data_IF_149849588259
#
_entry.id   IF_149849588259
#
_cell.length_a   1.000
_cell.length_b   1.000
_cell.length_c   1.000
_cell.angle_alpha   90.00
_cell.angle_beta   90.00
_cell.angle_gamma   90.00
#
_symmetry.space_group_name_H-M   'P 1'
#
loop_
_entity.id
_entity.type
_entity.pdbx_description
1 polymer ?
#
# COMPACT_ATOMS: atom_id res chain seq x y z
N UNK A 1 -2.09 46.49 2.85
CA UNK A 1 -1.88 45.06 1.52
C UNK A 1 -0.73 44.44 2.31
N UNK A 2 -1.56 42.88 3.06
CA UNK A 2 -0.60 42.20 3.56
C UNK A 2 -0.75 41.02 2.49
N UNK A 3 0.15 40.86 2.06
CA UNK A 3 0.74 39.90 1.39
C UNK A 3 0.98 38.55 2.40
N UNK A 4 -0.18 38.21 2.84
CA UNK A 4 0.07 36.49 3.99
C UNK A 4 0.70 35.54 2.67
N UNK A 5 2.20 35.19 2.79
CA UNK A 5 3.12 34.06 2.20
C UNK A 5 2.59 33.08 2.78
N UNK A 6 1.37 32.37 2.30
CA UNK A 6 1.51 31.04 2.52
C UNK A 6 2.51 30.19 2.20
N UNK A 7 3.63 30.24 3.14
CA UNK A 7 4.44 29.02 2.83
C UNK A 7 3.64 27.74 3.14
N UNK A 8 3.91 27.36 1.96
CA UNK A 8 3.70 26.20 1.96
C UNK A 8 4.61 25.13 3.05
N UNK A 9 4.35 24.96 3.72
CA UNK A 9 4.85 24.01 4.44
C UNK A 9 4.92 22.60 3.73
N UNK A 10 6.43 22.33 3.49
CA UNK A 10 6.95 21.47 2.61
C UNK A 10 6.19 19.37 3.10
N UNK A 11 5.43 19.18 2.34
CA UNK A 11 4.95 17.91 2.53
C UNK A 11 6.29 16.79 3.16
N UNK A 12 6.09 16.84 4.44
CA UNK A 12 7.10 15.74 5.15
C UNK A 12 6.73 14.45 4.78
N UNK A 13 6.01 14.05 3.89
CA UNK A 13 5.87 12.90 3.33
C UNK A 13 7.10 11.65 3.62
N UNK A 14 7.07 10.85 4.06
CA UNK A 14 7.68 9.20 3.48
C UNK A 14 6.60 8.12 3.69
N UNK A 15 7.43 7.79 2.75
CA UNK A 15 6.77 6.21 2.21
C UNK A 15 7.75 4.92 1.91
N UNK A 16 7.36 3.67 2.57
CA UNK A 16 8.02 2.80 1.87
C UNK A 16 7.15 1.54 1.35
N UNK A 17 6.95 1.94 -0.05
CA UNK A 17 6.35 0.65 -0.68
C UNK A 17 6.66 -0.34 -1.37
N UNK A 18 5.92 -1.70 -0.43
CA UNK A 18 6.49 -2.95 -0.85
C UNK A 18 5.54 -3.48 -1.49
N UNK A 19 6.16 -4.81 -2.30
CA UNK A 19 5.19 -6.08 -2.67
C UNK A 19 5.16 -7.47 -1.93
N UNK A 20 6.16 -7.88 -1.17
CA UNK A 20 5.95 -8.78 -0.04
C UNK A 20 5.99 -8.46 1.05
N UNK A 21 6.53 -7.22 1.52
CA UNK A 21 7.00 -6.53 3.25
C UNK A 21 8.58 -6.05 2.65
N UNK A 22 8.62 -6.44 4.27
CA UNK A 22 10.45 -6.11 4.37
C UNK A 22 10.79 -7.47 4.53
N UNK A 23 11.18 -8.11 2.91
CA UNK A 23 11.95 -9.54 2.51
C UNK A 23 13.40 -9.50 2.63
N UNK A 24 14.07 -8.42 2.91
CA UNK A 24 15.59 -8.31 2.89
C UNK A 24 15.99 -7.30 3.37
N UNK A 25 17.08 -7.64 3.87
CA UNK A 25 17.97 -6.42 4.58
C UNK A 25 18.07 -4.93 4.45
N UNK A 26 18.07 -4.57 2.75
CA UNK A 26 18.04 -3.52 2.12
C UNK A 26 16.99 -2.79 1.85
N UNK A 27 15.61 -3.41 2.11
CA UNK A 27 14.58 -2.85 2.31
C UNK A 27 14.36 -2.57 3.92
N UNK A 28 14.69 -3.26 4.72
CA UNK A 28 14.83 -3.09 6.12
C UNK A 28 15.57 -2.07 6.37
N UNK A 29 17.07 -1.86 6.18
CA UNK A 29 17.76 -0.52 6.19
C UNK A 29 17.19 0.29 5.53
N UNK A 30 16.42 0.76 4.72
CA UNK A 30 15.62 2.21 3.86
C UNK A 30 14.37 2.26 5.14
N UNK A 31 13.69 1.05 5.52
CA UNK A 31 13.41 1.57 6.70
C UNK A 31 13.57 2.14 7.71
N UNK A 32 14.49 1.90 8.36
CA UNK A 32 15.18 1.99 9.61
C UNK A 32 15.49 3.84 9.19
N UNK A 33 16.21 3.81 8.13
CA UNK A 33 16.66 5.20 7.71
C UNK A 33 15.38 6.28 7.67
N UNK A 34 13.98 5.84 6.56
CA UNK A 34 12.98 6.25 7.13
C UNK A 34 12.60 6.83 8.30
N UNK A 35 12.53 6.19 9.58
CA UNK A 35 12.39 6.14 10.51
C UNK A 35 12.77 7.16 11.49
N UNK A 36 14.41 7.53 10.74
CA UNK A 36 15.59 8.16 11.33
C UNK A 36 15.81 7.70 13.25
N UNK A 37 15.41 6.54 13.57
CA UNK A 37 15.63 5.90 14.73
C UNK A 37 15.56 4.15 14.34
N UNK A 38 16.16 3.22 15.33
CA UNK A 38 16.02 1.97 15.24
C UNK A 38 14.68 1.69 15.11
N UNK A 39 13.87 0.54 14.41
CA UNK A 39 13.16 -0.19 14.77
C UNK A 39 11.91 -0.44 16.13
N UNK A 40 13.15 -1.11 16.88
CA UNK A 40 12.71 -1.22 18.79
C UNK A 40 12.42 -0.15 19.46
N UNK A 41 12.53 1.20 18.50
CA UNK A 41 12.43 2.26 19.11
C UNK A 41 11.39 2.85 18.74
N UNK A 42 10.67 2.01 17.95
CA UNK A 42 9.27 3.38 17.20
C UNK A 42 8.16 2.29 17.53
N UNK A 43 7.33 3.23 17.03
CA UNK A 43 5.90 2.67 17.96
C UNK A 43 5.05 2.60 16.14
N UNK A 44 4.71 1.60 16.35
CA UNK A 44 3.75 1.59 14.66
C UNK A 44 2.59 0.98 15.16
N UNK A 45 1.38 1.44 14.21
CA UNK A 45 -0.11 1.07 13.98
C UNK A 45 0.04 0.39 12.76
N UNK A 46 -0.65 -1.12 13.01
CA UNK A 46 -1.09 -2.07 11.97
C UNK A 46 -2.42 -2.12 11.74
N UNK A 47 -2.62 -1.38 10.26
CA UNK A 47 -3.89 -0.86 9.30
C UNK A 47 -4.06 -2.72 9.07
N UNK A 48 -5.12 -4.12 9.52
CA UNK A 48 -5.39 -5.10 9.15
C UNK A 48 -6.52 -4.92 7.55
N UNK A 49 -6.93 -3.68 7.16
CA UNK A 49 -8.27 -3.74 6.50
C UNK A 49 -8.68 -4.71 5.57
N UNK A 50 -7.40 -4.19 4.56
CA UNK A 50 -7.42 -4.75 2.90
C UNK A 50 -7.24 -5.99 3.58
N UNK A 51 -7.39 -6.77 4.88
CA UNK A 51 -7.33 -8.57 4.37
C UNK A 51 -8.68 -8.99 4.94
N UNK A 52 -9.67 -8.06 5.62
CA UNK A 52 -11.37 -8.90 5.72
C UNK A 52 -12.40 -8.79 4.84
N UNK A 53 -12.17 -8.40 3.65
CA UNK A 53 -13.13 -9.15 3.05
C UNK A 53 -12.88 -10.38 1.96
N UNK A 54 -11.48 -11.33 2.39
CA UNK A 54 -11.22 -12.25 2.34
C UNK A 54 -12.01 -13.64 3.42
N UNK A 55 -12.01 -14.61 3.09
CA UNK A 55 -12.28 -15.76 3.71
C UNK A 55 -10.96 -16.12 4.70
N UNK A 56 -11.65 -15.85 5.69
CA UNK A 56 -11.05 -15.97 6.97
C UNK A 56 -9.74 -14.63 7.74
N UNK A 57 -10.04 -13.30 6.89
CA UNK A 57 -10.13 -12.32 7.28
C UNK A 57 -9.49 -12.19 8.77
N UNK A 58 -9.98 -12.12 9.18
CA UNK A 58 -9.86 -12.41 11.02
C UNK A 58 -8.43 -12.97 11.55
N UNK A 59 -8.35 -14.07 11.04
CA UNK A 59 -7.48 -14.96 11.17
C UNK A 59 -6.01 -14.64 10.30
N UNK A 60 -6.52 -14.16 9.01
CA UNK A 60 -4.93 -13.98 8.37
C UNK A 60 -4.19 -12.47 8.98
N UNK A 61 -5.48 -11.36 9.73
CA UNK A 61 -5.29 -10.26 10.49
C UNK A 61 -4.35 -10.21 11.84
N UNK A 62 -4.96 -12.16 12.36
CA UNK A 62 -4.26 -12.42 13.70
C UNK A 62 -2.63 -13.16 13.02
N UNK A 63 -2.66 -13.86 12.20
CA UNK A 63 -1.39 -14.46 11.73
C UNK A 63 -0.48 -13.00 11.46
N UNK A 64 -0.71 -12.35 11.00
CA UNK A 64 0.41 -11.23 10.43
C UNK A 64 0.80 -10.54 11.87
N UNK A 65 0.09 -10.58 12.45
CA UNK A 65 0.36 -9.71 14.27
C UNK A 65 1.16 -11.24 14.95
N UNK A 66 1.16 -12.34 14.39
CA UNK A 66 2.22 -13.45 15.15
C UNK A 66 3.06 -13.54 14.65
N UNK A 67 3.75 -12.79 13.67
CA UNK A 67 5.00 -12.98 12.68
C UNK A 67 4.64 -14.46 12.11
N UNK A 68 3.18 -14.96 11.67
CA UNK A 68 2.83 -16.12 10.67
C UNK A 68 2.88 -16.14 9.42
N UNK A 69 2.85 -14.69 9.14
CA UNK A 69 2.56 -14.28 7.22
C UNK A 69 3.61 -13.92 6.27
N UNK A 70 3.87 -14.68 5.13
CA UNK A 70 4.71 -14.33 4.89
C UNK A 70 5.14 -12.92 4.07
N UNK A 71 4.51 -11.75 4.30
CA UNK A 71 4.85 -10.55 4.53
C UNK A 71 5.52 -9.66 5.69
N UNK A 72 6.87 -10.03 6.05
CA UNK A 72 7.35 -9.62 7.34
C UNK A 72 6.56 -7.69 7.21
N UNK A 73 6.35 -7.86 8.53
CA UNK A 73 5.36 -6.18 8.83
C UNK A 73 5.39 -6.19 10.05
N UNK A 74 4.51 -6.38 10.96
CA UNK A 74 4.22 -6.51 12.52
C UNK A 74 5.50 -7.07 13.28
N UNK A 75 6.37 -8.04 12.91
CA UNK A 75 6.73 -9.19 13.60
C UNK A 75 8.56 -8.37 13.44
N UNK A 76 9.07 -7.50 13.00
CA UNK A 76 10.50 -6.82 12.83
C UNK A 76 10.87 -6.17 14.12
N UNK A 77 10.04 -5.94 15.06
CA UNK A 77 10.35 -6.11 16.61
C UNK A 77 10.73 -4.88 17.12
N UNK A 78 9.55 -4.29 16.30
CA UNK A 78 8.72 -2.60 17.05
C UNK A 78 8.86 -2.64 18.81
N UNK A 79 8.90 -1.41 19.26
CA UNK A 79 8.60 -1.05 20.28
C UNK A 79 7.30 -1.40 20.87
N UNK A 80 6.23 -1.26 19.87
CA UNK A 80 5.39 -1.52 19.92
C UNK A 80 4.30 -1.44 18.83
N UNK A 81 3.63 -2.20 18.90
CA UNK A 81 2.65 -2.40 17.89
C UNK A 81 1.17 -2.47 18.15
N UNK A 82 0.48 -0.97 17.80
CA UNK A 82 -1.09 -1.24 17.51
C UNK A 82 -2.03 -1.58 16.64
N UNK A 83 -2.84 -1.63 17.30
CA UNK A 83 -4.07 -2.10 15.44
C UNK A 83 -4.99 -0.77 15.26
N UNK A 84 -5.07 -0.66 14.11
CA UNK A 84 -6.07 0.70 13.53
C UNK A 84 -7.01 0.50 12.56
N UNK A 85 -7.93 -0.21 12.72
CA UNK A 85 -8.63 -0.86 11.65
C UNK A 85 -9.99 -0.07 11.24
N UNK A 86 -9.80 0.35 9.98
CA UNK A 86 -10.44 1.88 9.08
C UNK A 86 -11.68 1.98 9.14
N UNK A 87 -12.30 0.07 9.06
CA UNK A 87 -13.92 0.20 8.85
C UNK A 87 -14.92 0.22 9.99
N UNK A 88 -14.40 0.51 11.25
CA UNK A 88 -14.75 0.93 13.04
C UNK A 88 -15.03 2.19 12.87
N UNK A 89 -13.62 3.24 12.38
CA UNK A 89 -13.48 4.19 12.62
C UNK A 89 -14.68 5.73 12.36
N UNK A 90 -15.79 5.44 11.52
CA UNK A 90 -16.38 6.57 11.16
C UNK A 90 -17.81 6.36 12.54
N UNK A 91 -17.34 5.16 13.35
CA UNK A 91 -18.26 5.12 14.18
C UNK A 91 -17.71 5.49 15.62
N UNK A 92 -16.39 6.35 15.65
CA UNK A 92 -15.47 6.23 16.92
C UNK A 92 -15.46 8.25 16.59
N UNK A 93 -15.75 8.75 17.51
CA UNK A 93 -15.15 10.49 17.36
C UNK A 93 -13.62 10.20 17.01
N UNK A 94 -13.10 11.43 16.18
CA UNK A 94 -11.69 11.68 15.48
C UNK A 94 -10.86 11.41 16.73
N UNK A 95 -11.41 12.48 17.89
CA UNK A 95 -10.47 12.78 19.26
C UNK A 95 -10.14 11.83 19.87
N UNK A 96 -10.62 10.69 19.58
CA UNK A 96 -10.18 9.56 20.33
C UNK A 96 -9.45 8.39 19.56
N UNK A 97 -9.06 8.60 18.30
CA UNK A 97 -7.83 7.97 17.37
C UNK A 97 -7.31 8.52 16.73
N UNK A 98 -7.12 10.11 16.49
CA UNK A 98 -6.55 11.01 15.65
C UNK A 98 -5.09 11.29 16.36
N UNK A 99 -5.26 11.68 17.71
CA UNK A 99 -3.99 11.15 18.39
C UNK A 99 -3.14 10.56 18.27
N UNK A 100 -4.04 9.24 18.50
CA UNK A 100 -2.65 7.58 18.14
C UNK A 100 -2.27 7.70 17.04
N UNK A 101 -2.96 7.90 16.20
CA UNK A 101 -2.19 7.93 14.37
C UNK A 101 -1.09 9.03 14.30
N UNK A 102 -1.27 10.71 14.74
CA UNK A 102 -0.47 11.43 14.65
C UNK A 102 0.91 10.78 15.53
N UNK A 103 0.66 10.09 16.69
CA UNK A 103 2.15 9.85 17.68
C UNK A 103 2.46 8.87 16.95
N UNK A 104 2.00 7.63 16.09
CA UNK A 104 2.87 6.66 15.60
C UNK A 104 4.01 6.84 15.01
N UNK A 105 5.07 6.58 14.97
CA UNK A 105 6.06 6.38 14.18
C UNK A 105 6.04 5.48 12.83
N UNK A 106 5.04 5.09 12.31
CA UNK A 106 4.63 4.03 10.95
C UNK A 106 3.86 3.72 11.36
N UNK A 107 2.59 3.51 9.93
CA UNK A 107 1.89 2.82 9.91
C UNK A 107 1.56 2.04 8.44
N UNK A 108 1.80 0.44 9.37
CA UNK A 108 2.14 -0.24 8.66
C UNK A 108 0.55 -1.38 7.75
N UNK A 109 0.86 -0.84 6.47
CA UNK A 109 -0.25 -1.11 5.65
C UNK A 109 -0.78 -2.59 4.62
N UNK A 110 -1.55 -3.69 5.79
CA UNK A 110 -1.53 -4.87 5.48
C UNK A 110 -1.66 -5.13 3.42
N UNK A 111 -0.94 -5.86 2.99
CA UNK A 111 -1.94 -6.25 1.48
C UNK A 111 -3.32 -7.20 2.12
N UNK A 112 -4.07 -7.35 0.90
CA UNK A 112 -4.77 -7.85 0.62
C UNK A 112 -6.02 -7.38 -0.28
N UNK A 113 -7.22 -7.08 0.05
CA UNK A 113 -7.94 -6.44 -1.23
C UNK A 113 -7.84 -4.43 -1.42
N UNK A 114 -7.35 -4.02 -2.43
CA UNK A 114 -7.05 -2.39 -2.80
C UNK A 114 -8.19 -1.87 -2.88
N UNK A 115 -9.08 -2.07 -3.56
CA UNK A 115 -10.45 -1.41 -3.21
C UNK A 115 -11.73 -0.90 -2.25
N UNK A 116 -11.48 -2.17 -1.12
CA UNK A 116 -11.75 -2.54 0.23
C UNK A 116 -10.92 -1.59 0.69
N UNK A 117 -9.66 -1.20 0.72
CA UNK A 117 -8.61 -0.73 2.04
C UNK A 117 -8.66 0.42 1.69
N UNK A 118 -8.69 1.09 -0.08
CA UNK A 118 -8.80 2.84 -0.35
C UNK A 118 -10.52 2.92 0.06
N UNK A 119 -11.51 2.21 -0.12
CA UNK A 119 -12.11 3.18 -0.16
C UNK A 119 -12.57 3.18 1.54
N UNK A 120 -11.88 2.48 2.88
CA UNK A 120 -11.88 2.53 4.01
C UNK A 120 -11.43 4.06 4.18
N UNK A 121 -9.82 4.05 3.29
CA UNK A 121 -8.84 4.73 4.08
C UNK A 121 -9.49 6.30 3.63
N UNK A 122 -10.08 6.64 2.55
CA UNK A 122 -11.70 7.62 2.48
C UNK A 122 -12.69 7.92 3.45
N UNK A 123 -12.99 6.88 3.82
CA UNK A 123 -14.62 6.80 4.50
C UNK A 123 -14.12 7.11 5.94
N UNK A 124 -13.29 6.71 6.34
CA UNK A 124 -12.25 6.96 7.39
C UNK A 124 -12.25 8.11 7.79
N UNK A 125 -11.65 8.51 6.69
CA UNK A 125 -10.87 10.32 6.97
C UNK A 125 -9.79 10.29 7.08
N UNK A 126 -8.77 8.67 7.58
CA UNK A 126 -7.47 8.31 7.11
C UNK A 126 -6.72 8.92 5.77
N UNK A 127 -7.28 8.91 4.94
CA UNK A 127 -6.47 9.48 3.75
C UNK A 127 -6.32 11.28 3.62
N UNK A 128 -7.43 11.67 3.92
CA UNK A 128 -7.41 13.06 4.24
C UNK A 128 -6.13 13.38 5.61
N UNK A 129 -6.01 12.77 6.55
CA UNK A 129 -4.63 12.95 7.49
C UNK A 129 -3.71 12.58 6.66
N UNK A 130 -3.56 11.37 6.16
CA UNK A 130 -2.07 10.78 5.80
C UNK A 130 -1.45 11.84 5.09
N UNK A 131 -1.31 13.30 4.42
CA UNK A 131 -0.81 14.14 4.46
C UNK A 131 -0.24 14.91 5.39
N UNK A 132 -0.70 15.01 6.43
CA UNK A 132 -0.35 15.93 7.54
C UNK A 132 0.12 15.40 8.63
N UNK A 133 0.99 13.96 8.31
CA UNK A 133 1.48 13.26 9.08
C UNK A 133 3.02 12.97 9.61
N UNK A 134 3.42 12.89 10.35
CA UNK A 134 4.78 12.35 10.42
C UNK A 134 5.89 10.82 10.11
N UNK A 135 4.65 10.44 10.69
CA UNK A 135 4.82 8.35 10.12
C UNK A 135 5.45 8.47 8.40
N UNK A 136 6.30 7.34 8.90
CA UNK A 136 6.31 6.51 7.86
C UNK A 136 5.05 5.97 7.40
N UNK A 137 4.59 5.87 6.14
CA UNK A 137 3.69 4.57 5.53
C UNK A 137 4.69 3.72 5.05
N UNK A 138 4.17 2.69 5.75
CA UNK A 138 4.45 1.29 5.04
C UNK A 138 3.58 0.19 4.20
N UNK A 139 3.58 0.35 3.39
CA UNK A 139 2.58 -0.76 2.70
C UNK A 139 2.73 -2.09 1.91
N UNK A 140 2.17 -3.03 2.17
CA UNK A 140 2.67 -3.87 1.10
C UNK A 140 1.79 -4.36 0.22
N UNK A 141 1.89 -4.53 -0.67
CA UNK A 141 0.71 -5.44 -1.81
C UNK A 141 -0.46 -4.39 -2.06
N UNK A 142 -1.04 -4.49 -1.77
CA UNK A 142 -2.99 -3.75 -1.83
C UNK A 142 -2.76 -2.27 -0.84
N UNK A 143 -2.04 -2.45 0.15
CA UNK A 143 -1.41 -0.98 1.00
C UNK A 143 -0.77 -0.43 -0.05
N UNK A 144 0.47 -0.66 -0.98
CA UNK A 144 0.85 -0.03 -1.34
C UNK A 144 0.50 0.63 -2.75
N UNK A 145 -0.16 -0.12 -3.43
CA UNK A 145 -1.59 0.26 -4.13
C UNK A 145 -2.75 1.60 -4.07
N UNK A 146 -2.77 1.40 -2.54
CA UNK A 146 -3.76 2.48 -1.77
C UNK A 146 -2.96 3.69 -1.73
N UNK A 147 -1.75 3.72 -1.21
CA UNK A 147 -1.09 5.01 -1.25
C UNK A 147 -1.04 5.82 -2.69
N UNK A 148 -1.58 4.86 -4.20
CA UNK A 148 -1.43 5.67 -5.35
C UNK A 148 -2.85 6.60 -5.24
N UNK A 149 -2.42 7.67 -5.75
CA UNK A 149 -4.03 7.98 -6.68
C UNK A 149 -4.58 7.41 -7.23
N UNK A 150 -4.14 6.72 -8.28
CA UNK A 150 -4.95 5.73 -8.97
C UNK A 150 -4.31 4.26 -9.06
N UNK A 151 -5.05 3.27 -8.64
CA UNK A 151 -4.54 1.81 -9.11
C UNK A 151 -5.51 0.96 -10.08
N UNK A 152 -4.95 0.19 -10.33
CA UNK A 152 -5.67 -0.55 -11.37
C UNK A 152 -5.40 -2.40 -10.49
N UNK A 153 -6.67 -2.90 -10.40
CA UNK A 153 -6.16 -4.50 -9.29
C UNK A 153 -7.21 -5.65 -10.67
N UNK A 154 -6.32 -6.83 -10.79
CA UNK A 154 -6.83 -7.76 -11.16
C UNK A 154 -8.24 -8.91 -10.58
N UNK A 155 -9.22 -9.30 -11.01
CA UNK A 155 -10.24 -10.05 -10.62
C UNK A 155 -10.73 -10.80 -11.23
N UNK A 156 -10.99 -12.01 -10.29
CA UNK A 156 -11.89 -13.12 -11.09
C UNK A 156 -13.25 -12.88 -11.14
N UNK A 157 -13.80 -12.15 -10.22
CA UNK A 157 -14.87 -11.44 -9.52
C UNK A 157 -15.07 -10.42 -8.65
N UNK A 158 -15.05 -9.23 -8.99
CA UNK A 158 -15.01 -7.88 -8.63
C UNK A 158 -15.57 -8.26 -6.40
N UNK A 159 -15.05 -8.03 -6.42
CA UNK A 159 -16.11 -7.52 -4.33
C UNK A 159 -17.48 -7.11 -4.91
N UNK A 160 -18.62 -7.41 -4.02
CA UNK A 160 -19.63 -7.28 -4.27
C UNK A 160 -20.15 -5.89 -3.40
N UNK A 161 -20.41 -4.60 -4.33
CA UNK A 161 -21.06 -3.56 -3.32
C UNK A 161 -20.43 -2.23 -4.10
N UNK A 162 -20.43 -0.69 -3.42
CA UNK A 162 -19.81 0.16 -3.99
C UNK A 162 -18.28 0.64 -3.08
N UNK A 163 -17.31 0.12 -3.90
CA UNK A 163 -15.70 0.18 -3.53
C UNK A 163 -15.46 1.46 -4.17
N UNK A 164 -15.76 2.22 -4.75
CA UNK A 164 -15.28 3.58 -5.54
C UNK A 164 -14.86 2.86 -6.46
N UNK A 165 -14.50 1.93 -7.32
CA UNK A 165 -14.27 1.83 -8.70
C UNK A 165 -14.81 2.61 -9.36
N UNK A 166 -13.98 3.21 -10.48
CA UNK A 166 -13.83 4.10 -11.65
C UNK A 166 -14.09 3.20 -12.62
N UNK A 167 -13.71 2.20 -13.16
CA UNK A 167 -13.86 1.35 -14.50
C UNK A 167 -13.52 0.36 -13.88
N UNK A 168 -14.23 -1.15 -14.58
CA UNK A 168 -13.95 -2.14 -14.84
C UNK A 168 -13.99 -2.59 -16.41
N UNK A 169 -12.92 -3.39 -16.65
CA UNK A 169 -12.95 -4.02 -18.19
C UNK A 169 -12.12 -5.64 -18.07
N UNK A 170 -12.63 -6.49 -18.98
CA UNK A 170 -12.17 -7.48 -19.24
C UNK A 170 -11.04 -7.72 -20.22
N UNK A 171 -10.27 -8.52 -19.73
CA UNK A 171 -8.73 -8.60 -19.86
C UNK A 171 -8.61 -10.46 -20.10
N UNK A 172 -7.47 -10.80 -21.01
CA UNK A 172 -7.12 -11.84 -21.01
C UNK A 172 -5.48 -11.65 -20.84
N UNK A 173 -5.33 -12.55 -19.90
CA UNK A 173 -3.38 -12.57 -19.17
C UNK A 173 -3.00 -13.97 -19.33
N UNK A 174 -1.89 -14.36 -19.91
CA UNK A 174 -0.97 -15.35 -20.57
C UNK A 174 -0.63 -15.53 -18.94
N UNK A 175 -0.59 -17.34 -18.86
CA UNK A 175 0.39 -17.66 -17.37
C UNK A 175 0.77 -18.51 -18.02
N UNK A 176 1.90 -19.43 -17.19
CA UNK A 176 2.52 -20.61 -17.03
C UNK A 176 1.26 -21.86 -17.47
N UNK A 177 0.01 -21.89 -16.99
CA UNK A 177 -0.98 -22.65 -17.03
C UNK A 177 -1.63 -22.49 -18.18
N UNK A 178 -1.95 -21.16 -19.09
CA UNK A 178 -2.43 -20.90 -20.15
C UNK A 178 -3.07 -19.54 -19.72
N UNK A 179 -3.96 -19.30 -20.72
CA UNK A 179 -4.74 -18.26 -20.81
C UNK A 179 -5.80 -18.01 -19.55
N UNK A 180 -6.05 -16.99 -19.06
CA UNK A 180 -7.25 -16.75 -18.15
C UNK A 180 -7.40 -15.56 -18.24
N UNK A 181 -9.12 -16.00 -17.72
CA UNK A 181 -9.80 -14.28 -18.07
C UNK A 181 -9.77 -13.39 -16.53
N UNK A 182 -9.65 -12.31 -16.88
CA UNK A 182 -9.76 -11.41 -16.06
C UNK A 182 -10.56 -10.03 -15.82
N UNK A 183 -10.80 -9.54 -14.82
CA UNK A 183 -11.28 -8.21 -15.21
C UNK A 183 -10.35 -7.30 -14.37
N UNK A 184 -9.90 -6.42 -14.87
CA UNK A 184 -9.49 -5.53 -14.48
C UNK A 184 -10.20 -3.57 -14.07
N UNK A 185 -10.09 -4.31 -12.41
CA UNK A 185 -10.68 -3.02 -11.79
C UNK A 185 -9.70 -1.23 -11.64
N UNK A 186 -10.49 -0.80 -12.01
CA UNK A 186 -9.83 0.91 -11.68
C UNK A 186 -10.04 1.42 -10.42
N UNK A 187 -9.19 1.77 -9.57
CA UNK A 187 -9.84 2.50 -8.05
C UNK A 187 -8.92 3.59 -7.25
N UNK A 188 -9.83 4.68 -7.29
CA UNK A 188 -8.85 5.13 -6.96
C UNK A 188 -7.85 5.45 -5.16
N UNK A 189 -7.21 5.54 -4.93
CA UNK A 189 -6.50 5.17 -3.99
C UNK A 189 -6.35 6.79 -2.65
N UNK A 190 -5.44 7.11 -1.92
CA UNK A 190 -5.04 8.14 -1.08
C UNK A 190 -4.28 9.29 -1.65
N UNK A 191 -3.99 9.23 -2.76
CA UNK A 191 -2.97 10.33 -3.83
C UNK A 191 -1.59 10.34 -2.68
N UNK A 192 -1.18 9.46 -2.15
CA UNK A 192 0.11 10.21 -1.63
C UNK A 192 1.46 10.05 -2.67
N UNK A 193 0.95 9.34 -3.43
CA UNK A 193 1.86 9.31 -4.62
C UNK A 193 1.43 9.52 -6.11
N UNK A 194 2.01 10.04 -7.01
CA UNK A 194 2.02 10.61 -8.53
C UNK A 194 2.27 9.47 -9.37
N UNK A 195 2.43 8.00 -8.82
CA UNK A 195 2.43 6.99 -9.72
C UNK A 195 1.97 6.23 -9.25
N UNK A 196 1.69 4.75 -10.01
CA UNK A 196 1.31 3.70 -9.91
C UNK A 196 2.33 2.75 -9.30
N UNK A 197 1.46 1.58 -8.02
CA UNK A 197 2.28 -0.06 -8.63
C UNK A 197 1.29 -1.24 -8.89
N UNK A 198 2.26 -1.90 -9.76
CA UNK A 198 1.99 -3.14 -9.92
C UNK A 198 2.63 -4.57 -8.64
N UNK A 199 2.09 -5.01 -7.70
CA UNK A 199 3.12 -5.81 -6.85
C UNK A 199 3.21 -7.25 -7.61
N UNK A 200 3.95 -7.93 -7.23
CA UNK A 200 4.19 -8.96 -6.92
C UNK A 200 4.46 -9.82 -8.53
N UNK A 201 5.36 -8.91 -8.90
CA UNK A 201 6.05 -9.18 -10.48
C UNK A 201 6.90 -10.47 -10.48
N UNK A 202 6.11 -11.20 -11.30
CA UNK A 202 7.20 -12.60 -11.83
C UNK A 202 6.64 -13.78 -10.67
N UNK A 203 5.97 -13.15 -9.41
CA UNK A 203 5.90 -14.32 -7.84
C UNK A 203 5.43 -15.29 -8.39
N UNK A 204 5.38 -16.32 -8.54
CA UNK A 204 4.53 -17.47 -8.94
C UNK A 204 3.53 -18.07 -8.12
N UNK A 205 2.90 -17.65 -6.88
CA UNK A 205 1.72 -17.23 -6.74
C UNK A 205 0.29 -16.18 -6.94
N UNK A 206 1.49 -15.73 -8.18
CA UNK A 206 0.54 -14.53 -8.99
C UNK A 206 1.01 -13.98 -10.17
N UNK A 207 0.53 -15.55 -11.08
CA UNK A 207 0.63 -15.91 -12.19
C UNK A 207 0.40 -14.47 -13.24
N UNK A 208 -0.78 -13.69 -12.66
CA UNK A 208 -0.96 -12.55 -13.18
C UNK A 208 0.13 -11.06 -13.92
N UNK A 209 0.68 -11.22 -13.05
CA UNK A 209 1.80 -10.47 -12.57
C UNK A 209 3.40 -10.45 -13.37
N UNK A 210 2.85 -11.46 -14.06
CA UNK A 210 4.75 -11.37 -15.03
C UNK A 210 4.85 -9.95 -15.83
N UNK A 211 5.43 -10.24 -16.46
CA UNK A 211 6.03 -8.46 -17.09
C UNK A 211 5.97 -8.70 -18.16
N UNK A 212 5.46 -9.30 -18.89
CA UNK A 212 4.32 -9.23 -20.21
C UNK A 212 2.65 -8.73 -19.91
N UNK A 213 2.04 -9.28 -19.01
CA UNK A 213 1.17 -9.07 -18.12
C UNK A 213 0.71 -7.45 -17.56
N UNK A 214 2.14 -7.20 -16.91
CA UNK A 214 2.15 -6.25 -16.39
C UNK A 214 2.64 -5.13 -17.28
N UNK A 215 3.21 -4.64 -18.42
CA UNK A 215 2.73 -4.33 -19.64
C UNK A 215 1.44 -3.38 -19.93
N UNK A 216 0.45 -4.82 -20.46
CA UNK A 216 -0.81 -4.69 -20.82
C UNK A 216 -1.06 -3.94 -19.92
N UNK A 217 -1.07 -4.26 -18.23
CA UNK A 217 -1.75 -3.86 -17.01
C UNK A 217 -1.19 -2.06 -16.92
N UNK A 218 -0.09 -1.84 -17.04
CA UNK A 218 0.28 -0.60 -16.92
C UNK A 218 0.10 0.27 -17.98
N UNK A 219 -0.59 0.36 -19.29
CA UNK A 219 -1.35 0.42 -20.46
C UNK A 219 -2.47 1.08 -19.61
N UNK A 220 -3.29 0.64 -19.45
CA UNK A 220 -4.55 0.71 -18.62
C UNK A 220 -4.39 1.98 -17.25
N UNK A 221 -3.12 2.23 -17.05
CA UNK A 221 -2.95 3.36 -15.77
C UNK A 221 -2.84 4.60 -16.35
N UNK A 222 -3.53 5.64 -16.39
CA UNK A 222 -2.85 7.18 -16.69
C UNK A 222 -1.58 7.88 -15.85
N UNK A 223 -0.41 6.91 -15.51
CA UNK A 223 0.08 7.54 -14.15
C UNK A 223 1.71 6.00 -14.77
N UNK A 224 2.85 6.79 -14.51
CA UNK A 224 3.88 5.85 -14.34
C UNK A 224 3.76 4.81 -13.79
N UNK A 225 4.19 3.91 -14.01
CA UNK A 225 3.75 2.77 -12.93
C UNK A 225 5.02 1.96 -12.92
N UNK A 226 5.34 1.49 -11.45
CA UNK A 226 6.07 0.40 -11.35
C UNK A 226 5.93 -0.52 -10.68
N UNK A 227 6.16 -1.95 -11.56
CA UNK A 227 6.09 -3.41 -11.51
C UNK A 227 7.00 -3.79 -10.49
N UNK A 228 6.72 -4.34 -9.48
CA UNK A 228 8.42 -4.17 -8.54
C UNK A 228 7.71 -5.92 -7.94
N UNK A 229 8.88 -6.49 -8.04
CA UNK A 229 9.01 -8.29 -7.18
C UNK A 229 8.82 -8.07 -5.85
N UNK A 230 8.74 -8.78 -4.99
CA UNK A 230 8.95 -9.13 -3.53
C UNK A 230 10.05 -9.28 -2.23
N UNK A 231 11.42 -8.61 -3.71
CA UNK A 231 12.47 -8.57 -3.09
C UNK A 231 12.68 -7.03 -3.37
N UNK A 232 11.84 -5.92 -3.82
CA UNK A 232 11.76 -4.62 -4.20
C UNK A 232 10.87 -3.59 -3.05
N UNK A 233 11.46 -2.45 -2.88
CA UNK A 233 10.73 -1.54 -2.45
C UNK A 233 10.85 -0.04 -2.79
N UNK A 234 9.59 0.93 -2.93
CA UNK A 234 9.91 1.87 -3.47
C UNK A 234 9.80 3.21 -2.46
N UNK A 235 10.92 3.46 -1.94
CA UNK A 235 11.29 4.57 -0.56
C UNK A 235 10.77 6.02 -1.32
N UNK A 236 10.09 6.78 -0.53
CA UNK A 236 9.27 8.09 -1.13
C UNK A 236 9.93 8.77 0.30
N UNK A 237 10.26 10.25 -0.11
CA UNK A 237 10.81 11.12 0.57
C UNK A 237 10.34 12.26 0.18
N UNK A 238 9.50 12.83 0.46
CA UNK A 238 8.88 14.45 -0.36
C UNK A 238 8.56 14.57 -1.64
N UNK A 239 8.14 13.38 -1.93
CA UNK A 239 7.99 13.39 -3.69
C UNK A 239 8.97 12.97 -4.39
N UNK A 240 10.68 12.20 -3.96
CA UNK A 240 11.43 12.22 -4.33
C UNK A 240 11.76 10.46 -4.13
N UNK A 241 11.91 9.70 -5.45
CA UNK A 241 11.65 8.50 -5.79
C UNK A 241 12.99 7.97 -5.51
N UNK A 242 13.76 6.42 -4.51
CA UNK A 242 14.69 5.77 -4.95
C UNK A 242 13.83 4.69 -5.29
N UNK A 243 14.44 3.92 -5.72
CA UNK A 243 14.01 2.04 -5.51
C UNK A 243 15.06 1.74 -5.10
N UNK A 244 14.81 0.62 -3.97
CA UNK A 244 15.78 -0.37 -3.09
C UNK A 244 15.26 -2.13 -3.18
N UNK A 245 15.99 -2.69 -3.83
CA UNK A 245 15.80 -3.88 -4.86
C UNK A 245 17.20 -4.80 -4.34
N UNK A 246 16.69 -5.72 -3.85
CA UNK A 246 17.47 -6.88 -4.45
C UNK A 246 17.50 -8.08 -5.67
N UNK A 247 16.39 -7.22 -6.05
CA UNK A 247 15.33 -8.31 -7.06
C UNK A 247 15.01 -7.60 -8.40
N UNK A 248 13.90 -7.72 -9.39
CA UNK A 248 13.71 -7.33 -10.14
C UNK A 248 12.42 -5.95 -10.12
N UNK A 249 12.61 -4.99 -10.89
CA UNK A 249 11.81 -3.74 -11.03
C UNK A 249 11.44 -3.53 -12.71
N UNK A 250 10.55 -2.89 -12.74
CA UNK A 250 10.27 -2.22 -14.35
C UNK A 250 9.26 -0.93 -14.05
N UNK A 251 9.66 -0.09 -14.23
CA UNK A 251 9.20 1.32 -15.08
C UNK A 251 8.51 1.47 -16.29
N UNK A 252 7.16 1.62 -16.44
CA UNK A 252 6.55 1.61 -17.61
C UNK A 252 6.09 3.24 -17.43
N UNK A 253 6.50 3.84 -18.44
CA UNK A 253 5.97 5.48 -18.60
C UNK A 253 4.59 5.73 -18.88
N UNK A 254 3.50 6.58 -18.67
CA UNK A 254 2.31 6.90 -19.16
C UNK A 254 2.20 7.25 -20.77
#
# INVERSE_FOLDING_TARGET
MNEQLYLTEGRNMRALLTSGGIQNTTIRDALAELLGKPIAESNALFIPTALYPFPGGPYLASRALDGKSPSPLAELGWKSVGILELSVLPSIEEAAWVPTVRDADALLVAGGDPLFLANWMRRSGLADLLPTLRSVYVGVSAGSMAATSTFVETYLEPPAGDHGSLKSEDVVFATPQGDVDRILVTGQGAGLVDFAVIPHLEHENHPDASLANAEKWAARIPAPTYAIDDDTAIKVVDGAVEIVSEGQWKLFQA
#
